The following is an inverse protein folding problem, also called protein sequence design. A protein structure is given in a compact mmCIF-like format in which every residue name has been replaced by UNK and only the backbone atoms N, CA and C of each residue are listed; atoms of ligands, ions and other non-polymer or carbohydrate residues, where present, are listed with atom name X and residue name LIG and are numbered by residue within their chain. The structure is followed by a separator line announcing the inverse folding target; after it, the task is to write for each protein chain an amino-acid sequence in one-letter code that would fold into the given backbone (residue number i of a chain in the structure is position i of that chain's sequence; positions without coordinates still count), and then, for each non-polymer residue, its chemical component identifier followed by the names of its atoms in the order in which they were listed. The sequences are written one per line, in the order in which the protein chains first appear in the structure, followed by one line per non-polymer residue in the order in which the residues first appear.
data_IF_945868127341
#
_entry.id   IF_945868127341
#
_cell.length_a   1.000
_cell.length_b   1.000
_cell.length_c   1.000
_cell.angle_alpha   90.00
_cell.angle_beta   90.00
_cell.angle_gamma   90.00
#
_symmetry.space_group_name_H-M   'P 1'
#
loop_
_entity.id
_entity.type
_entity.pdbx_description
1 polymer ?
#
# COMPACT_ATOMS: atom_id res chain seq x y z
N UNK A 1 0.82 19.22 -31.45
CA UNK A 1 -0.42 18.87 -31.75
C UNK A 1 0.62 17.11 -31.58
N UNK A 2 -0.45 15.88 -30.57
CA UNK A 2 0.32 14.60 -30.08
C UNK A 2 0.51 13.74 -31.23
N UNK A 3 1.36 13.21 -31.25
CA UNK A 3 1.33 12.13 -32.69
C UNK A 3 0.05 10.96 -32.53
N UNK A 4 -1.01 10.86 -32.97
CA UNK A 4 -2.20 10.29 -32.90
C UNK A 4 -1.47 8.57 -33.21
N UNK A 5 -0.72 8.65 -34.27
CA UNK A 5 0.10 6.99 -34.45
C UNK A 5 1.03 6.70 -33.18
N UNK A 6 1.39 7.05 -32.26
CA UNK A 6 2.25 6.98 -31.78
C UNK A 6 3.85 7.52 -32.24
N UNK A 7 4.68 7.75 -31.19
CA UNK A 7 6.01 8.50 -31.27
C UNK A 7 7.16 7.53 -31.27
N UNK A 8 6.95 6.08 -31.18
CA UNK A 8 7.95 5.37 -31.54
C UNK A 8 8.88 5.22 -33.18
N UNK A 9 10.18 4.97 -32.86
CA UNK A 9 10.90 5.18 -34.15
C UNK A 9 11.52 3.84 -33.96
N UNK A 10 10.95 3.33 -35.41
CA UNK A 10 11.76 2.01 -35.27
C UNK A 10 13.17 1.85 -36.30
N UNK A 11 14.43 1.58 -35.72
CA UNK A 11 15.99 1.50 -36.41
C UNK A 11 15.67 0.99 -37.70
N UNK A 12 16.60 1.23 -38.29
CA UNK A 12 16.45 0.47 -40.02
C UNK A 12 16.44 -0.77 -40.23
N UNK A 13 17.41 -1.56 -39.41
CA UNK A 13 17.65 -2.94 -39.39
C UNK A 13 16.91 -3.83 -38.12
N UNK A 14 16.22 -3.21 -37.46
CA UNK A 14 14.87 -3.79 -36.50
C UNK A 14 14.27 -5.24 -36.61
N UNK A 15 14.10 -6.16 -36.31
CA UNK A 15 13.47 -7.34 -36.55
C UNK A 15 11.81 -7.21 -36.09
N UNK A 16 10.78 -7.06 -37.17
CA UNK A 16 9.74 -7.76 -36.60
C UNK A 16 9.27 -8.96 -36.17
N UNK A 17 8.43 -9.05 -34.91
CA UNK A 17 8.04 -10.45 -34.76
C UNK A 17 6.73 -10.10 -35.38
N UNK A 18 6.14 -11.03 -36.29
CA UNK A 18 4.96 -10.71 -36.08
C UNK A 18 3.72 -11.78 -35.64
N UNK A 19 2.45 -10.99 -35.18
CA UNK A 19 2.29 -11.79 -34.20
C UNK A 19 0.50 -11.78 -35.35
N UNK A 20 0.06 -12.79 -35.41
CA UNK A 20 -1.00 -13.21 -35.62
C UNK A 20 -2.50 -13.75 -34.86
N UNK A 21 -3.89 -13.59 -34.86
CA UNK A 21 -4.89 -13.68 -33.65
C UNK A 21 -4.86 -15.15 -34.10
N UNK A 22 -4.47 -16.40 -34.65
CA UNK A 22 -4.19 -17.53 -34.61
C UNK A 22 -3.38 -17.99 -33.98
N UNK A 23 -2.15 -17.10 -33.44
CA UNK A 23 -0.99 -17.40 -32.79
C UNK A 23 -1.33 -17.95 -31.08
N UNK A 24 -2.56 -17.18 -31.16
CA UNK A 24 -3.06 -17.13 -29.49
C UNK A 24 -3.78 -18.53 -29.25
N UNK A 25 -3.61 -19.29 -28.32
CA UNK A 25 -4.51 -20.40 -27.90
C UNK A 25 -5.81 -19.49 -27.02
N UNK A 26 -6.76 -20.23 -27.49
CA UNK A 26 -8.02 -19.11 -26.46
C UNK A 26 -8.93 -20.14 -26.04
N UNK A 27 -9.65 -19.95 -24.98
CA UNK A 27 -10.51 -20.48 -24.13
C UNK A 27 -11.76 -20.74 -24.98
N UNK A 28 -12.84 -22.01 -25.32
CA UNK A 28 -13.76 -21.93 -26.35
C UNK A 28 -14.43 -20.65 -26.16
N UNK A 29 -14.96 -20.32 -25.53
CA UNK A 29 -16.04 -19.35 -24.82
C UNK A 29 -14.80 -17.38 -25.52
N UNK A 30 -13.76 -17.79 -25.97
CA UNK A 30 -13.30 -16.41 -26.37
C UNK A 30 -13.01 -16.32 -27.98
N UNK A 31 -12.65 -14.89 -28.18
CA UNK A 31 -12.92 -14.67 -29.54
C UNK A 31 -11.62 -13.29 -29.91
N UNK A 32 -11.40 -12.99 -30.79
CA UNK A 32 -10.81 -12.05 -31.10
C UNK A 32 -11.63 -11.31 -32.04
N UNK A 33 -11.86 -9.81 -31.19
CA UNK A 33 -12.92 -8.98 -32.63
C UNK A 33 -12.02 -7.84 -32.85
N UNK A 34 -12.66 -6.85 -34.03
CA UNK A 34 -11.75 -5.60 -34.42
C UNK A 34 -12.05 -4.47 -33.36
N UNK A 35 -11.35 -4.03 -32.99
CA UNK A 35 -11.32 -2.64 -32.04
C UNK A 35 -12.05 -1.68 -32.78
N UNK A 36 -12.48 -1.81 -34.24
CA UNK A 36 -13.09 -0.47 -34.81
C UNK A 36 -14.90 -0.58 -34.55
N UNK A 37 -14.76 -2.14 -34.20
CA UNK A 37 -16.21 -2.11 -34.13
C UNK A 37 -17.06 -1.34 -32.72
N UNK A 38 -15.99 -1.55 -31.79
CA UNK A 38 -16.17 -0.84 -30.46
C UNK A 38 -15.75 0.70 -30.25
N UNK A 39 -14.59 1.11 -30.82
CA UNK A 39 -14.31 2.30 -31.04
C UNK A 39 -14.69 2.89 -32.12
N UNK A 40 -15.81 4.02 -32.34
CA UNK A 40 -16.31 4.15 -33.40
C UNK A 40 -15.11 5.28 -34.52
N UNK A 41 -14.24 5.45 -33.47
CA UNK A 41 -13.14 6.65 -33.72
C UNK A 41 -11.89 5.65 -34.17
N UNK A 42 -11.57 4.67 -33.32
CA UNK A 42 -10.79 3.49 -33.98
C UNK A 42 -9.72 2.98 -35.43
N UNK A 43 -10.57 3.34 -35.82
CA UNK A 43 -10.74 2.89 -37.55
C UNK A 43 -9.97 4.60 -38.14
N UNK A 44 -9.04 4.98 -37.26
CA UNK A 44 -8.51 6.20 -37.86
C UNK A 44 -7.27 6.40 -36.46
N UNK A 45 -7.40 6.51 -35.84
CA UNK A 45 -6.55 6.63 -34.58
C UNK A 45 -6.18 5.83 -33.23
N UNK A 46 -4.83 5.75 -32.79
CA UNK A 46 -4.17 4.19 -31.86
C UNK A 46 -4.48 5.70 -30.60
N UNK A 47 -4.30 6.82 -30.66
CA UNK A 47 -4.20 7.96 -29.99
C UNK A 47 -5.18 9.00 -29.72
N UNK A 48 -6.55 8.97 -29.68
CA UNK A 48 -7.64 9.59 -29.89
C UNK A 48 -7.03 10.94 -29.15
N UNK A 49 -6.59 11.07 -27.50
CA UNK A 49 -6.13 11.72 -26.51
C UNK A 49 -4.76 11.36 -26.53
N UNK A 50 -3.93 12.20 -25.33
CA UNK A 50 -2.74 11.69 -24.58
C UNK A 50 -2.96 10.48 -24.18
N UNK A 51 -2.45 9.35 -23.57
CA UNK A 51 -2.45 8.19 -23.34
C UNK A 51 -2.89 8.29 -21.78
N UNK A 52 -3.70 8.49 -20.81
CA UNK A 52 -3.92 8.17 -19.41
C UNK A 52 -4.29 7.55 -18.76
N UNK A 53 -4.43 7.71 -17.44
CA UNK A 53 -4.78 6.27 -16.51
C UNK A 53 -5.96 5.81 -16.36
N UNK A 54 -6.94 6.69 -17.10
CA UNK A 54 -8.29 6.51 -17.24
C UNK A 54 -9.00 6.17 -18.51
N UNK A 55 -7.72 5.30 -19.00
CA UNK A 55 -7.91 4.77 -20.35
C UNK A 55 -7.61 3.14 -19.71
N UNK A 56 -7.30 3.12 -19.01
CA UNK A 56 -7.21 1.48 -18.44
C UNK A 56 -8.43 0.96 -17.19
N UNK A 57 -9.44 0.10 -18.04
CA UNK A 57 -10.27 -0.15 -17.11
C UNK A 57 -10.12 -1.82 -16.87
N UNK A 58 -9.55 -3.03 -16.13
CA UNK A 58 -9.63 -3.92 -16.14
C UNK A 58 -10.72 -4.49 -16.01
N UNK A 59 -10.92 -5.82 -17.02
CA UNK A 59 -12.27 -6.88 -16.81
C UNK A 59 -11.89 -8.16 -15.67
N UNK A 60 -12.14 -9.36 -16.53
CA UNK A 60 -12.00 -10.43 -16.03
C UNK A 60 -10.78 -11.31 -16.29
N UNK A 61 -9.51 -10.65 -16.56
CA UNK A 61 -8.28 -11.57 -16.99
C UNK A 61 -7.43 -11.87 -15.93
N UNK A 62 -7.54 -10.53 -14.46
CA UNK A 62 -6.39 -11.45 -13.74
C UNK A 62 -4.84 -10.64 -14.26
N UNK A 63 -4.58 -9.46 -15.08
CA UNK A 63 -3.62 -9.39 -15.47
C UNK A 63 -3.49 -7.92 -14.84
N UNK A 64 -3.67 -7.53 -13.37
CA UNK A 64 -3.92 -6.28 -12.90
C UNK A 64 -2.56 -5.98 -12.22
N UNK A 65 -1.40 -6.60 -12.37
CA UNK A 65 -0.05 -6.09 -12.07
C UNK A 65 0.37 -5.72 -13.15
N UNK A 66 -0.05 -5.96 -14.82
CA UNK A 66 0.33 -5.42 -15.79
C UNK A 66 -0.31 -3.96 -16.12
N UNK A 67 -1.27 -3.69 -15.87
CA UNK A 67 -2.57 -2.46 -15.62
C UNK A 67 -1.97 -1.87 -14.48
N UNK A 68 -1.73 -2.22 -13.46
CA UNK A 68 -0.77 -1.28 -12.28
C UNK A 68 0.22 -0.51 -12.59
N UNK A 69 0.69 -1.37 -13.36
CA UNK A 69 2.18 -0.94 -14.19
C UNK A 69 1.70 0.38 -15.14
N UNK A 70 1.26 -0.18 -15.84
CA UNK A 70 0.55 0.72 -16.87
C UNK A 70 0.17 2.30 -16.38
N UNK A 71 -0.55 1.94 -15.56
CA UNK A 71 -1.47 3.33 -14.71
C UNK A 71 -0.04 4.11 -14.50
N UNK A 72 0.80 3.27 -13.36
CA UNK A 72 2.19 4.03 -13.05
C UNK A 72 3.23 4.55 -13.69
N UNK A 73 3.01 4.16 -15.10
CA UNK A 73 4.18 4.62 -16.29
C UNK A 73 3.59 5.53 -17.08
N UNK A 74 2.11 5.74 -17.27
CA UNK A 74 1.69 6.77 -17.96
C UNK A 74 1.46 8.05 -17.24
N UNK A 75 1.09 8.17 -15.76
CA UNK A 75 0.87 9.03 -15.01
C UNK A 75 2.31 9.40 -14.79
N UNK A 76 3.26 8.72 -14.59
CA UNK A 76 4.63 9.37 -14.91
C UNK A 76 5.03 10.19 -15.59
N UNK A 77 5.12 9.52 -16.87
CA UNK A 77 4.90 10.65 -18.18
C UNK A 77 4.21 9.45 -19.26
N UNK A 78 3.19 10.57 -20.14
CA UNK A 78 2.98 9.36 -21.14
C UNK A 78 3.62 9.30 -22.53
N UNK A 79 4.31 10.43 -22.68
CA UNK A 79 5.46 9.58 -23.57
C UNK A 79 6.21 8.82 -23.51
N UNK A 80 6.23 7.70 -22.55
CA UNK A 80 6.30 6.37 -22.32
C UNK A 80 5.77 5.43 -23.35
N UNK A 81 4.31 5.46 -22.98
CA UNK A 81 3.69 4.95 -23.53
C UNK A 81 3.37 5.16 -25.59
N UNK A 82 3.60 6.38 -25.57
CA UNK A 82 3.30 6.86 -27.08
C UNK A 82 4.45 6.69 -27.66
N UNK A 83 5.66 6.84 -27.16
CA UNK A 83 6.95 6.29 -27.55
C UNK A 83 7.79 4.81 -27.69
N UNK A 84 6.58 3.47 -26.95
CA UNK A 84 6.72 2.15 -27.31
C UNK A 84 5.75 1.94 -28.08
N UNK A 85 4.63 2.41 -28.88
CA UNK A 85 4.06 1.97 -29.64
C UNK A 85 3.69 2.94 -31.37
N UNK A 86 4.19 2.05 -32.33
CA UNK A 86 3.16 2.89 -33.66
C UNK A 86 2.44 2.21 -33.97
N UNK A 87 1.61 3.42 -34.66
CA UNK A 87 0.01 2.97 -35.27
C UNK A 87 0.85 2.51 -36.89
N UNK A 88 0.76 1.56 -37.76
CA UNK A 88 1.08 1.24 -38.76
C UNK A 88 0.11 1.50 -39.94
N UNK A 89 -1.55 2.03 -39.74
CA UNK A 89 -2.73 1.60 -40.04
C UNK A 89 -3.09 0.54 -40.22
N UNK A 90 -4.13 0.73 -41.22
CA UNK A 90 -4.38 -0.55 -41.70
C UNK A 90 -4.82 -1.65 -41.36
N UNK A 91 -5.38 -1.56 -40.15
CA UNK A 91 -5.63 -2.39 -38.50
C UNK A 91 -4.39 -3.53 -38.13
N UNK A 92 -2.99 -2.62 -38.03
CA UNK A 92 -1.73 -3.03 -37.33
C UNK A 92 -0.93 -2.08 -36.46
N UNK A 93 -0.59 -2.26 -35.61
CA UNK A 93 0.34 -1.96 -34.62
C UNK A 93 2.08 -2.25 -34.36
N UNK A 94 2.82 -2.14 -34.06
CA UNK A 94 4.09 -2.53 -33.09
C UNK A 94 4.37 -1.72 -31.72
N UNK A 95 4.47 -2.83 -30.98
CA UNK A 95 5.01 -2.43 -29.68
C UNK A 95 6.61 -2.45 -29.36
N UNK A 96 6.60 -2.36 -28.55
CA UNK A 96 8.52 -2.31 -28.56
C UNK A 96 8.29 -3.03 -27.09
N UNK A 97 9.07 -4.01 -26.50
CA UNK A 97 9.13 -4.60 -25.31
C UNK A 97 10.65 -4.91 -25.27
N UNK A 98 11.13 -4.86 -24.03
CA UNK A 98 12.24 -5.29 -23.92
C UNK A 98 12.55 -6.65 -23.42
N UNK A 99 13.30 -7.65 -23.78
CA UNK A 99 13.50 -9.05 -23.33
C UNK A 99 14.52 -8.85 -22.37
N UNK A 100 14.69 -9.59 -21.20
CA UNK A 100 15.25 -9.50 -20.01
C UNK A 100 15.55 -7.99 -19.02
N UNK A 101 14.57 -6.98 -19.88
CA UNK A 101 14.92 -5.58 -19.47
C UNK A 101 15.77 -5.30 -20.07
N UNK A 102 16.03 -5.43 -21.19
CA UNK A 102 17.55 -4.34 -22.06
C UNK A 102 17.26 -4.73 -23.41
N UNK A 103 17.24 -5.58 -24.25
CA UNK A 103 17.42 -5.93 -25.16
C UNK A 103 15.67 -5.63 -26.33
N UNK A 104 15.50 -4.39 -27.03
CA UNK A 104 14.24 -4.01 -27.17
C UNK A 104 13.75 -4.93 -28.69
N UNK A 105 13.01 -5.67 -28.49
CA UNK A 105 12.06 -5.99 -29.27
C UNK A 105 10.35 -5.89 -29.39
N UNK A 106 10.07 -5.89 -31.15
CA UNK A 106 9.32 -5.24 -31.91
C UNK A 106 8.29 -6.47 -32.06
N UNK A 107 7.44 -6.13 -31.35
CA UNK A 107 6.46 -7.34 -32.13
C UNK A 107 4.97 -6.09 -33.09
N UNK A 108 4.58 -6.75 -34.32
CA UNK A 108 3.48 -6.34 -35.27
C UNK A 108 2.11 -7.49 -34.40
N UNK A 109 1.52 -6.41 -33.89
CA UNK A 109 0.05 -7.31 -33.46
C UNK A 109 -1.11 -6.20 -34.31
N UNK A 110 -1.96 -7.45 -34.49
CA UNK A 110 -3.55 -6.75 -35.04
C UNK A 110 -3.95 -6.12 -34.13
N UNK A 111 -4.86 -4.64 -34.55
CA UNK A 111 -5.90 -3.87 -33.37
C UNK A 111 -7.07 -4.34 -33.84
N UNK A 112 -6.99 -5.78 -32.90
CA UNK A 112 -7.80 -6.64 -32.04
C UNK A 112 -8.36 -6.81 -30.64
N UNK A 113 -9.68 -6.82 -29.95
CA UNK A 113 -9.60 -7.14 -28.47
C UNK A 113 -10.46 -8.36 -28.13
N UNK A 114 -9.55 -8.96 -26.98
CA UNK A 114 -10.17 -10.43 -27.18
C UNK A 114 -11.75 -9.99 -26.19
N UNK A 115 -12.59 -11.10 -26.92
CA UNK A 115 -13.95 -10.86 -26.42
C UNK A 115 -14.01 -12.43 -26.00
N UNK A 116 -15.68 -12.24 -25.11
CA UNK A 116 -16.19 -13.25 -24.56
C UNK A 116 -17.52 -13.87 -25.12
N UNK A 117 -18.50 -14.62 -24.94
CA UNK A 117 -19.32 -14.91 -25.55
C UNK A 117 -20.61 -13.78 -25.91
N UNK A 118 -20.81 -12.64 -24.45
CA UNK A 118 -21.59 -11.89 -24.65
C UNK A 118 -21.00 -10.75 -24.23
N UNK A 119 -20.05 -10.50 -23.56
CA UNK A 119 -19.40 -9.38 -22.91
C UNK A 119 -18.04 -9.10 -23.02
N UNK A 120 -16.84 -7.69 -23.54
CA UNK A 120 -15.57 -7.94 -23.59
C UNK A 120 -15.05 -8.08 -22.29
N UNK A 121 -14.05 -9.01 -22.94
CA UNK A 121 -12.85 -9.64 -21.23
C UNK A 121 -12.58 -8.68 -20.37
N UNK A 122 -12.42 -7.51 -21.45
CA UNK A 122 -11.59 -6.19 -20.75
C UNK A 122 -12.25 -4.97 -20.93
N UNK A 123 -12.23 -3.85 -20.26
CA UNK A 123 -13.05 -3.13 -20.39
C UNK A 123 -12.32 -1.54 -20.59
N UNK A 124 -11.48 -1.62 -21.03
CA UNK A 124 -10.54 -0.72 -21.47
C UNK A 124 -11.12 0.35 -22.85
N UNK A 125 -10.50 1.80 -22.32
CA UNK A 125 -11.32 2.83 -23.02
C UNK A 125 -10.72 3.67 -23.88
N UNK A 126 -9.26 3.00 -24.08
CA UNK A 126 -8.63 3.22 -25.32
C UNK A 126 -7.63 2.05 -25.96
N UNK A 127 -7.92 1.58 -27.49
CA UNK A 127 -6.90 0.87 -28.34
C UNK A 127 -5.94 0.34 -27.85
N UNK A 128 -5.12 1.49 -27.27
CA UNK A 128 -3.32 1.34 -27.07
C UNK A 128 -3.15 0.25 -25.61
N UNK A 129 -4.13 0.25 -24.95
CA UNK A 129 -4.09 -1.11 -23.74
C UNK A 129 -4.33 -2.31 -24.35
N UNK A 130 -5.35 -2.74 -25.07
CA UNK A 130 -5.04 -3.53 -26.04
C UNK A 130 -3.96 -4.57 -26.50
N UNK A 131 -3.37 -3.38 -27.10
CA UNK A 131 -2.09 -3.42 -27.94
C UNK A 131 -1.20 -4.09 -27.30
N UNK A 132 -0.74 -3.14 -25.84
CA UNK A 132 0.15 -3.49 -25.12
C UNK A 132 0.23 -4.97 -24.37
N UNK A 133 -0.98 -5.14 -23.86
CA UNK A 133 -1.41 -6.61 -23.27
C UNK A 133 -1.13 -7.89 -24.31
N UNK A 134 -1.49 -7.82 -25.78
CA UNK A 134 -1.64 -8.61 -26.97
C UNK A 134 0.27 -8.66 -26.79
N UNK A 135 0.73 -7.85 -27.06
CA UNK A 135 2.17 -7.89 -27.48
C UNK A 135 2.80 -8.95 -26.04
N UNK A 136 2.51 -8.01 -24.90
CA UNK A 136 3.13 -8.43 -23.31
C UNK A 136 2.83 -10.33 -23.53
N UNK A 137 1.15 -10.46 -23.86
CA UNK A 137 1.09 -12.15 -24.05
C UNK A 137 1.71 -13.09 -24.83
N UNK A 138 1.91 -12.22 -25.83
CA UNK A 138 3.05 -13.00 -26.71
C UNK A 138 4.42 -13.16 -26.21
N UNK A 139 4.86 -12.12 -25.33
CA UNK A 139 6.82 -11.67 -25.02
C UNK A 139 6.59 -12.90 -23.91
N UNK A 140 5.46 -13.04 -23.14
CA UNK A 140 5.84 -14.81 -22.17
C UNK A 140 5.16 -15.60 -22.42
N UNK A 141 4.94 -16.11 -23.60
CA UNK A 141 4.96 -17.47 -24.65
C UNK A 141 5.80 -17.50 -25.07
N UNK A 142 6.35 -16.60 -25.38
CA UNK A 142 7.53 -16.77 -26.54
C UNK A 142 9.20 -17.15 -25.08
N UNK A 143 9.05 -16.63 -24.08
CA UNK A 143 9.91 -16.24 -23.41
C UNK A 143 9.80 -17.48 -22.31
N UNK A 144 9.19 -18.08 -22.23
CA UNK A 144 8.39 -19.25 -21.27
C UNK A 144 7.87 -18.85 -19.97
N UNK A 145 7.31 -17.91 -19.55
CA UNK A 145 7.18 -17.39 -18.44
C UNK A 145 5.74 -17.71 -18.14
N UNK A 146 5.19 -18.93 -18.52
CA UNK A 146 4.00 -19.51 -18.12
C UNK A 146 3.84 -21.07 -19.01
N UNK A 147 3.67 -21.73 -18.00
CA UNK A 147 3.36 -23.55 -18.37
C UNK A 147 2.30 -23.18 -19.56
N UNK A 148 1.30 -22.76 -19.27
CA UNK A 148 0.09 -22.18 -20.33
C UNK A 148 0.71 -22.05 -21.59
N UNK A 149 -0.33 -22.32 -22.49
CA UNK A 149 -0.13 -21.40 -23.76
C UNK A 149 -1.33 -20.66 -24.10
N UNK A 150 -2.63 -20.76 -23.04
CA UNK A 150 -4.10 -20.44 -23.72
C UNK A 150 -3.71 -18.64 -22.71
N UNK A 151 -4.11 -17.66 -24.08
CA UNK A 151 -3.95 -16.06 -23.60
C UNK A 151 -4.22 -15.88 -22.17
N UNK A 152 -5.11 -15.92 -21.43
CA UNK A 152 -5.61 -15.89 -20.32
C UNK A 152 -5.22 -16.63 -19.11
N UNK A 153 -4.64 -17.67 -19.44
CA UNK A 153 -3.65 -18.38 -18.68
C UNK A 153 -2.31 -17.73 -18.24
N UNK A 154 -2.11 -17.33 -19.53
CA UNK A 154 -0.51 -16.34 -19.80
C UNK A 154 -0.33 -15.21 -19.08
N UNK A 155 -1.67 -14.43 -19.36
CA UNK A 155 -1.52 -13.03 -19.01
C UNK A 155 -1.74 -13.29 -17.50
N UNK A 156 -2.84 -14.07 -16.74
CA UNK A 156 -3.13 -14.09 -15.43
C UNK A 156 -1.79 -14.48 -14.68
N UNK A 157 -2.05 -13.75 -13.35
CA UNK A 157 -0.67 -13.84 -12.65
C UNK A 157 0.81 -13.41 -13.17
N UNK A 158 0.75 -12.57 -12.50
CA UNK A 158 2.55 -11.87 -12.43
C UNK A 158 3.16 -10.37 -11.62
N UNK A 159 3.86 -10.09 -11.52
CA UNK A 159 4.32 -9.08 -10.67
C UNK A 159 4.99 -7.93 -11.73
N UNK A 160 4.31 -6.53 -11.03
CA UNK A 160 3.89 -5.36 -11.57
C UNK A 160 5.37 -4.94 -11.95
N UNK A 161 6.65 -5.51 -11.09
CA UNK A 161 8.19 -5.25 -11.58
C UNK A 161 8.43 -5.81 -12.64
N UNK A 162 7.81 -7.16 -12.87
CA UNK A 162 8.02 -7.54 -14.45
C UNK A 162 7.94 -6.83 -15.65
N UNK A 163 6.41 -6.54 -15.49
CA UNK A 163 6.13 -5.69 -16.43
C UNK A 163 6.54 -4.42 -16.28
N UNK A 164 6.80 -3.61 -15.65
CA UNK A 164 7.79 -2.40 -15.47
C UNK A 164 9.33 -2.81 -16.35
N UNK A 165 9.39 -3.50 -16.25
CA UNK A 165 10.98 -4.19 -16.38
C UNK A 165 10.91 -4.31 -18.02
N UNK A 166 9.62 -5.15 -18.52
CA UNK A 166 9.17 -5.39 -19.80
C UNK A 166 8.86 -4.21 -20.67
N UNK A 167 7.90 -3.42 -20.56
CA UNK A 167 7.48 -2.53 -21.05
C UNK A 167 8.60 -1.26 -21.22
N UNK A 168 9.55 -0.78 -19.64
CA UNK A 168 10.37 0.34 -20.10
C UNK A 168 11.52 -0.22 -20.62
N UNK A 169 12.39 -1.56 -20.07
CA UNK A 169 13.57 -1.43 -20.10
C UNK A 169 14.87 -0.52 -19.05
N UNK A 170 15.21 -1.04 -18.67
CA UNK A 170 16.49 -0.41 -17.99
C UNK A 170 16.14 -0.10 -16.36
N UNK A 171 15.73 -0.45 -15.74
CA UNK A 171 14.94 -0.46 -14.68
C UNK A 171 15.69 -1.03 -13.42
N UNK A 172 15.69 0.01 -12.20
CA UNK A 172 16.14 -1.08 -11.01
C UNK A 172 15.16 -0.64 -10.06
N UNK A 173 14.58 -2.33 -10.01
CA UNK A 173 13.60 -1.78 -8.80
C UNK A 173 13.97 -2.56 -7.48
N UNK A 174 13.69 -1.98 -6.55
CA UNK A 174 13.89 -2.11 -5.11
C UNK A 174 12.20 -2.65 -3.99
N UNK A 175 12.46 -3.57 -3.82
CA UNK A 175 11.33 -3.86 -2.87
C UNK A 175 11.39 -2.84 -1.43
N UNK A 176 10.74 -2.33 -1.06
CA UNK A 176 10.39 -1.52 0.02
C UNK A 176 10.10 -2.43 1.05
N UNK A 177 11.02 -2.60 1.83
CA UNK A 177 10.87 -3.70 3.14
C UNK A 177 10.07 -3.80 3.74
N UNK A 178 8.89 -4.95 3.40
CA UNK A 178 8.12 -5.31 4.08
C UNK A 178 8.84 -5.79 5.79
N UNK A 179 9.04 -5.14 6.42
CA UNK A 179 9.45 -5.67 7.87
C UNK A 179 8.19 -6.14 8.77
N UNK A 180 7.51 -6.92 8.33
CA UNK A 180 6.52 -7.94 9.20
C UNK A 180 6.92 -7.88 10.40
N UNK A 181 6.33 -7.51 11.68
CA UNK A 181 6.66 -7.27 12.61
C UNK A 181 6.31 -8.64 13.31
N UNK A 182 6.47 -9.92 12.89
CA UNK A 182 6.02 -11.17 13.08
C UNK A 182 7.64 -11.54 13.27
N UNK A 183 8.70 -11.25 13.28
CA UNK A 183 9.66 -11.93 13.58
C UNK A 183 10.17 -10.89 14.68
N UNK A 184 9.82 -12.22 16.13
CA UNK A 184 10.31 -11.43 17.40
C UNK A 184 11.60 -11.02 17.53
N UNK A 185 12.22 -11.88 16.78
CA UNK A 185 13.66 -11.95 16.83
C UNK A 185 14.77 -10.65 16.56
N UNK A 186 13.57 -9.76 15.72
CA UNK A 186 14.23 -8.65 15.00
C UNK A 186 13.74 -7.02 16.34
N UNK A 187 12.89 -7.75 17.37
CA UNK A 187 12.28 -6.97 18.28
C UNK A 187 13.84 -6.74 19.79
N UNK A 188 14.60 -7.52 19.18
CA UNK A 188 15.56 -7.12 19.59
C UNK A 188 16.63 -5.91 19.95
N UNK A 189 16.51 -5.49 18.37
CA UNK A 189 16.94 -4.11 17.71
C UNK A 189 16.19 -2.88 18.96
N UNK A 190 14.67 -2.74 18.60
CA UNK A 190 14.43 -1.66 19.97
C UNK A 190 14.13 -2.07 21.57
N UNK A 191 14.30 -3.38 21.80
CA UNK A 191 14.96 -3.45 22.95
C UNK A 191 16.32 -2.91 23.84
N UNK A 192 17.59 -3.62 22.87
CA UNK A 192 18.65 -2.48 22.88
C UNK A 192 19.37 -1.31 22.20
N UNK A 193 18.15 -0.83 21.95
CA UNK A 193 17.95 0.71 21.83
C UNK A 193 17.19 1.28 23.09
N UNK A 194 15.72 0.65 23.63
CA UNK A 194 15.33 1.04 25.01
C UNK A 194 16.29 0.68 25.64
N UNK A 195 17.21 -0.40 25.81
CA UNK A 195 17.98 -0.87 26.83
C UNK A 195 19.17 0.55 26.92
N UNK A 196 19.86 0.89 25.94
CA UNK A 196 20.81 1.72 25.84
C UNK A 196 20.39 2.94 25.69
N UNK A 197 19.13 3.67 25.58
CA UNK A 197 18.47 4.97 25.85
C UNK A 197 17.86 5.10 27.37
N UNK A 198 17.70 3.81 28.06
CA UNK A 198 16.97 3.56 29.48
C UNK A 198 18.06 3.80 30.55
N UNK A 199 19.39 3.18 30.11
CA UNK A 199 20.37 3.32 30.59
C UNK A 199 20.57 4.71 31.64
N UNK A 200 19.39 5.42 32.16
CA UNK A 200 19.25 6.53 32.53
C UNK A 200 19.95 6.84 34.00
N UNK A 201 21.22 7.41 34.14
CA UNK A 201 21.75 8.30 35.44
C UNK A 201 20.85 9.10 35.72
N UNK A 202 19.87 9.06 36.75
CA UNK A 202 18.99 10.39 37.07
C UNK A 202 20.16 10.87 37.58
N UNK A 203 21.65 11.06 38.28
CA UNK A 203 21.87 11.87 38.67
C UNK A 203 21.31 12.63 40.28
N UNK A 204 20.50 11.51 41.08
CA UNK A 204 19.85 11.98 42.20
C UNK A 204 18.99 12.97 41.51
N UNK A 205 18.46 13.53 40.59
CA UNK A 205 17.18 14.19 39.99
C UNK A 205 15.79 13.51 40.06
N UNK A 206 14.86 14.48 39.92
CA UNK A 206 13.16 13.87 39.78
C UNK A 206 13.04 13.36 38.64
N UNK A 207 11.89 12.87 37.84
CA UNK A 207 11.36 12.16 36.59
C UNK A 207 11.35 13.56 35.44
N UNK A 208 10.28 14.56 36.50
CA UNK A 208 10.32 16.04 35.81
C UNK A 208 11.74 16.60 35.15
N UNK A 209 12.86 16.88 36.08
CA UNK A 209 14.10 17.37 36.09
C UNK A 209 14.38 16.67 35.06
N UNK A 210 14.69 15.35 35.04
CA UNK A 210 15.23 14.85 33.73
C UNK A 210 15.07 14.72 32.59
N UNK A 211 13.21 15.20 32.52
CA UNK A 211 13.00 15.53 31.64
C UNK A 211 12.51 16.81 30.83
N UNK A 212 13.21 17.81 31.53
CA UNK A 212 13.78 19.01 31.37
C UNK A 212 14.45 18.80 30.52
N UNK A 213 16.05 18.56 31.03
CA UNK A 213 17.38 18.37 31.09
C UNK A 213 17.38 16.96 29.61
N UNK A 214 16.75 16.76 29.55
CA UNK A 214 16.94 15.20 28.41
C UNK A 214 15.85 15.91 27.64
N UNK A 215 14.67 16.65 26.84
CA UNK A 215 13.58 16.60 26.28
C UNK A 215 13.30 15.70 25.07
N UNK A 216 14.81 16.51 24.08
CA UNK A 216 15.20 15.84 22.63
C UNK A 216 15.36 14.15 22.80
N UNK A 217 15.78 13.63 24.01
CA UNK A 217 15.90 12.12 24.05
C UNK A 217 14.33 11.31 24.59
N UNK A 218 13.72 12.48 25.42
CA UNK A 218 12.38 12.13 26.02
C UNK A 218 11.56 11.86 24.71
N UNK A 219 11.67 12.97 23.81
CA UNK A 219 10.68 13.09 22.43
C UNK A 219 11.08 12.07 21.36
N UNK A 220 12.86 11.55 21.43
CA UNK A 220 12.94 10.59 20.33
C UNK A 220 12.41 9.23 20.96
N UNK A 221 12.58 8.77 22.20
CA UNK A 221 11.81 7.85 22.76
C UNK A 221 10.39 7.62 22.76
N UNK A 222 9.82 8.73 22.76
CA UNK A 222 8.28 8.56 22.76
C UNK A 222 7.40 8.79 21.45
N UNK A 223 8.43 9.20 20.50
CA UNK A 223 8.14 8.86 18.43
C UNK A 223 8.59 7.28 18.42
N UNK A 224 9.59 7.01 18.92
CA UNK A 224 10.48 5.45 18.55
C UNK A 224 9.43 4.61 19.45
N UNK A 225 9.17 4.59 20.74
CA UNK A 225 8.01 3.41 21.23
C UNK A 225 6.48 3.85 20.54
N UNK A 226 6.27 5.24 20.84
CA UNK A 226 4.51 5.20 20.56
C UNK A 226 4.36 6.06 19.61
N UNK A 227 5.47 5.95 18.66
CA UNK A 227 4.56 6.93 17.19
C UNK A 227 3.55 7.84 17.43
N UNK A 228 4.31 9.19 17.58
CA UNK A 228 3.38 10.34 17.57
C UNK A 228 1.77 10.27 18.56
N UNK A 229 1.73 9.69 18.40
CA UNK A 229 0.41 9.84 19.00
C UNK A 229 -0.09 9.41 20.86
N UNK A 230 -0.61 10.63 21.33
CA UNK A 230 -0.90 10.95 22.85
C UNK A 230 -2.14 9.59 23.46
N UNK A 231 -2.46 9.02 22.47
CA UNK A 231 -3.65 7.54 23.38
C UNK A 231 -3.13 6.61 22.98
N UNK A 232 -4.32 5.67 23.92
CA UNK A 232 -3.53 4.43 24.62
C UNK A 232 -4.79 3.84 25.56
N UNK A 233 -6.31 3.92 24.33
CA UNK A 233 -7.28 3.43 25.36
C UNK A 233 -7.96 2.02 25.49
N UNK A 234 -6.84 1.44 25.17
CA UNK A 234 -8.08 -0.10 25.11
C UNK A 234 -6.93 -1.12 26.23
N UNK A 235 -6.29 -0.38 27.07
CA UNK A 235 -5.18 -1.35 27.71
C UNK A 235 -5.98 -1.91 29.04
N UNK A 236 -6.81 -1.46 29.24
CA UNK A 236 -7.47 -1.70 30.74
C UNK A 236 -8.22 -2.79 30.83
N UNK A 237 -8.77 -3.27 29.26
CA UNK A 237 -9.58 -4.36 29.80
C UNK A 237 -9.23 -5.66 29.37
N UNK A 238 -7.87 -5.91 29.28
CA UNK A 238 -6.92 -6.84 29.26
C UNK A 238 -6.45 -7.65 30.50
N UNK A 239 -6.64 -6.76 31.24
CA UNK A 239 -5.77 -7.35 32.61
C UNK A 239 -6.85 -7.98 33.47
N UNK A 240 -8.23 -8.55 33.13
CA UNK A 240 -9.06 -9.06 33.04
C UNK A 240 -9.44 -10.53 31.90
N UNK A 241 -9.03 -10.03 31.49
CA UNK A 241 -9.72 -11.19 30.15
C UNK A 241 -8.20 -12.04 29.64
N UNK A 242 -7.07 -11.93 30.21
CA UNK A 242 -5.88 -12.52 29.28
C UNK A 242 -5.08 -13.86 30.47
N UNK A 243 -5.62 -14.69 30.66
CA UNK A 243 -4.63 -15.71 31.09
C UNK A 243 -3.55 -16.33 30.43
N UNK A 244 -3.28 -15.50 29.23
CA UNK A 244 -2.45 -15.97 28.42
C UNK A 244 -1.05 -16.03 29.64
N UNK A 245 -0.16 -16.74 29.43
CA UNK A 245 1.08 -17.25 29.91
C UNK A 245 2.31 -16.46 29.87
N UNK A 246 1.45 -15.36 30.41
CA UNK A 246 3.21 -14.45 30.81
C UNK A 246 4.56 -15.21 31.85
N UNK A 247 5.11 -16.10 30.85
CA UNK A 247 6.30 -16.97 31.38
C UNK A 247 7.14 -16.76 31.95
N UNK A 248 7.48 -17.11 33.34
CA UNK A 248 9.03 -16.84 33.75
C UNK A 248 8.35 -15.86 35.16
N UNK A 249 7.08 -15.48 35.53
CA UNK A 249 6.87 -14.66 36.54
C UNK A 249 6.40 -15.45 37.49
N UNK A 250 6.36 -14.70 38.78
CA UNK A 250 5.78 -15.48 40.12
C UNK A 250 4.64 -14.64 40.47
N UNK A 251 3.70 -15.17 40.84
CA UNK A 251 2.19 -15.43 40.74
C UNK A 251 2.05 -13.89 41.94
N UNK A 252 2.99 -13.62 42.49
CA UNK A 252 2.77 -12.25 43.59
C UNK A 252 3.25 -11.16 42.69
N UNK A 253 4.42 -10.87 41.44
CA UNK A 253 4.56 -10.02 40.99
C UNK A 253 3.95 -9.49 40.14
N UNK A 254 3.17 -10.47 39.26
CA UNK A 254 1.97 -10.08 38.27
C UNK A 254 0.19 -9.55 39.32
N UNK A 255 0.10 -9.93 40.33
CA UNK A 255 -0.94 -9.32 41.31
C UNK A 255 -0.74 -7.97 41.62
N UNK A 256 0.85 -7.74 41.86
CA UNK A 256 1.56 -6.10 42.66
C UNK A 256 1.25 -5.21 41.42
N UNK A 257 1.46 -5.39 40.06
CA UNK A 257 2.02 -4.65 38.69
C UNK A 257 0.48 -4.56 38.27
N UNK A 258 -0.32 -5.33 38.04
CA UNK A 258 -1.42 -5.56 38.04
C UNK A 258 -2.02 -4.66 38.73
N UNK A 259 -1.87 -4.47 39.96
CA UNK A 259 -2.44 -3.41 41.54
C UNK A 259 -1.82 -2.27 41.11
N UNK A 260 -0.94 -2.01 40.67
CA UNK A 260 -0.40 -0.86 40.66
C UNK A 260 -1.25 0.10 39.18
N UNK A 261 -1.12 -0.96 38.07
CA UNK A 261 -1.90 -0.59 37.04
C UNK A 261 -3.21 -0.07 37.46
N UNK A 262 -3.94 -0.81 37.56
CA UNK A 262 -5.23 -1.07 38.04
C UNK A 262 -5.39 0.20 39.41
N UNK A 263 -4.58 0.10 40.09
CA UNK A 263 -4.87 1.60 41.20
C UNK A 263 -4.44 3.00 40.42
N UNK A 264 -3.97 2.96 39.55
CA UNK A 264 -3.50 3.86 38.66
C UNK A 264 -4.16 4.23 37.12
N UNK A 265 -4.77 3.16 36.47
CA UNK A 265 -5.36 3.20 35.27
C UNK A 265 -7.12 2.54 35.54
N UNK A 266 -8.15 2.84 36.03
CA UNK A 266 -9.25 2.43 36.12
C UNK A 266 -9.77 2.27 34.75
N UNK A 267 -11.05 1.14 34.90
CA UNK A 267 -11.10 0.30 33.66
C UNK A 267 -12.09 1.46 32.84
N UNK A 268 -11.84 1.85 31.73
CA UNK A 268 -12.35 2.48 30.73
C UNK A 268 -11.08 4.17 30.55
N UNK A 269 -10.18 4.03 30.96
CA UNK A 269 -8.96 4.95 31.00
C UNK A 269 -8.64 5.52 29.77
N UNK A 270 -9.14 6.63 29.33
CA UNK A 270 -8.17 7.41 27.72
C UNK A 270 -6.39 7.28 28.68
N UNK A 271 -5.49 6.48 28.61
CA UNK A 271 -4.38 6.18 29.00
C UNK A 271 -3.76 7.06 27.76
N UNK A 272 -3.05 8.32 28.05
CA UNK A 272 -2.26 9.02 27.11
C UNK A 272 -0.64 7.83 27.04
N UNK A 273 0.02 8.49 25.68
CA UNK A 273 0.99 7.53 25.65
C UNK A 273 2.35 8.21 26.63
N UNK A 274 2.28 9.50 27.06
CA UNK A 274 2.72 10.18 28.28
C UNK A 274 2.27 9.93 29.81
N UNK A 275 1.19 9.33 30.00
CA UNK A 275 0.83 8.30 31.32
C UNK A 275 1.44 7.25 30.93
N UNK A 276 1.47 6.27 29.97
CA UNK A 276 2.56 5.33 30.20
C UNK A 276 3.78 5.45 30.49
N UNK A 277 4.47 6.54 29.48
CA UNK A 277 5.78 7.09 29.81
C UNK A 277 6.09 7.00 31.07
N UNK A 278 5.16 7.69 31.98
CA UNK A 278 5.52 8.80 33.60
C UNK A 278 5.10 7.03 34.11
N UNK A 279 4.33 6.15 33.55
CA UNK A 279 4.05 4.72 34.80
C UNK A 279 5.52 4.22 34.43
N UNK A 280 6.04 4.02 33.24
CA UNK A 280 6.97 3.32 33.36
C UNK A 280 8.39 3.81 33.82
N UNK A 281 8.42 5.41 33.72
CA UNK A 281 9.58 5.97 34.54
C UNK A 281 9.48 6.15 35.87
N UNK A 282 7.84 5.55 36.52
CA UNK A 282 7.87 5.51 37.66
C UNK A 282 8.00 4.37 38.42
N UNK A 283 7.75 3.50 37.55
CA UNK A 283 7.64 2.14 38.74
C UNK A 283 8.93 1.42 37.82
N UNK A 284 9.70 1.56 36.85
CA UNK A 284 9.92 0.51 36.32
C UNK A 284 11.60 0.93 35.64
N UNK A 285 11.82 2.18 36.47
CA UNK A 285 13.11 2.70 36.10
C UNK A 285 14.21 2.94 37.27
N UNK A 286 13.20 2.42 38.31
CA UNK A 286 14.36 2.62 40.31
C UNK A 286 14.94 1.66 40.06
N UNK A 287 15.17 0.23 39.07
CA UNK A 287 16.95 -0.55 39.38
C UNK A 287 16.41 -1.12 37.72
N UNK A 288 16.88 -0.47 36.98
CA UNK A 288 17.39 -0.94 35.61
C UNK A 288 17.84 -2.23 35.15
N UNK A 289 18.49 -2.84 36.46
CA UNK A 289 19.87 -3.89 36.79
C UNK A 289 18.77 -5.07 36.90
N UNK A 290 17.63 -4.86 37.46
CA UNK A 290 16.65 -5.86 37.90
C UNK A 290 16.18 -6.73 36.38
N UNK A 291 15.97 -7.76 36.36
CA UNK A 291 15.53 -8.05 34.53
C UNK A 291 14.41 -8.91 34.92
N UNK A 292 13.63 -8.20 36.15
CA UNK A 292 12.46 -8.73 36.01
C UNK A 292 11.28 -6.80 35.33
N UNK A 293 12.69 -5.99 35.90
CA UNK A 293 11.69 -4.32 35.10
C UNK A 293 11.67 -4.64 33.61
N UNK A 294 12.81 -4.92 32.97
CA UNK A 294 13.07 -5.19 31.40
C UNK A 294 12.19 -5.59 30.94
N UNK A 295 12.14 -7.04 31.55
CA UNK A 295 10.98 -8.10 30.80
C UNK A 295 9.22 -7.18 31.22
N UNK A 296 9.26 -6.58 31.97
CA UNK A 296 7.96 -5.70 32.41
C UNK A 296 7.73 -4.45 31.25
N UNK A 297 8.76 -4.21 31.18
CA UNK A 297 9.17 -3.01 30.03
C UNK A 297 8.38 -3.60 28.41
N UNK A 298 9.34 -4.92 28.12
CA UNK A 298 8.82 -5.54 26.90
C UNK A 298 7.57 -5.87 26.97
N UNK A 299 7.13 -6.54 27.81
CA UNK A 299 5.79 -7.25 27.71
C UNK A 299 4.90 -5.76 27.87
N UNK A 300 4.79 -4.50 28.38
CA UNK A 300 4.29 -3.43 27.87
C UNK A 300 4.17 -2.67 26.85
N UNK A 301 5.52 -2.79 26.05
CA UNK A 301 6.19 -2.22 24.87
C UNK A 301 5.32 -2.94 23.68
N UNK A 302 5.92 -4.42 23.50
CA UNK A 302 4.62 -5.53 22.85
C UNK A 302 3.29 -5.38 23.06
N UNK A 303 2.98 -5.25 24.11
CA UNK A 303 1.32 -5.10 24.33
C UNK A 303 0.85 -3.79 23.41
N UNK A 304 1.62 -2.40 23.78
CA UNK A 304 1.06 -1.82 22.92
C UNK A 304 1.20 -0.91 21.52
N UNK A 305 2.45 -2.12 21.28
CA UNK A 305 2.48 -2.52 19.73
C UNK A 305 1.35 -3.51 18.85
N UNK A 306 1.27 -4.30 20.16
CA UNK A 306 0.33 -5.42 19.60
C UNK A 306 -1.17 -4.50 19.23
N UNK A 307 -1.90 -4.08 20.21
CA UNK A 307 -2.90 -3.23 20.66
C UNK A 307 -3.41 -1.86 20.32
N UNK A 308 -2.41 -1.40 19.98
CA UNK A 308 -2.51 0.43 19.70
C UNK A 308 -1.67 0.79 18.62
N UNK A 309 -0.93 -0.01 17.98
CA UNK A 309 -0.79 -0.08 16.25
C UNK A 309 -1.30 -0.46 15.18
N UNK A 310 -1.86 0.80 14.65
CA UNK A 310 -2.55 0.18 13.73
C UNK A 310 -4.57 0.33 13.97
N UNK A 311 -4.75 1.42 14.78
CA UNK A 311 -6.21 1.05 15.07
C UNK A 311 -6.82 2.51 13.97
N UNK A 312 -7.84 2.10 12.93
CA UNK A 312 -8.32 2.54 11.91
C UNK A 312 -8.80 4.14 12.65
N UNK A 313 -8.60 5.05 12.00
CA UNK A 313 -8.79 6.69 12.33
C UNK A 313 -8.37 7.33 13.43
N UNK A 314 -7.09 6.62 14.26
CA UNK A 314 -7.03 7.10 15.34
C UNK A 314 -5.34 8.17 15.03
N UNK A 315 -4.77 7.70 13.92
CA UNK A 315 -3.12 8.58 13.61
C UNK A 315 -2.48 7.97 14.24
N UNK A 316 -2.98 6.92 15.39
CA UNK A 316 -1.19 6.29 15.68
C UNK A 316 -0.82 5.43 14.54
N UNK A 317 0.43 5.02 14.51
CA UNK A 317 1.33 4.56 13.69
C UNK A 317 2.20 3.88 14.79
N UNK A 318 3.22 2.42 14.49
CA UNK A 318 3.88 1.88 14.89
C UNK A 318 5.51 2.45 14.23
N UNK A 319 6.50 2.56 15.05
CA UNK A 319 7.66 2.72 13.94
C UNK A 319 7.79 2.57 12.60
N UNK A 320 7.11 0.69 12.22
CA UNK A 320 7.35 0.00 11.41
C UNK A 320 6.32 0.74 10.05
N UNK A 321 5.28 0.82 10.38
CA UNK A 321 4.15 1.60 10.15
C UNK A 321 4.70 2.85 9.49
N UNK A 322 5.04 3.70 10.06
CA UNK A 322 5.59 5.35 10.16
C UNK A 322 6.87 5.45 8.83
N UNK A 323 8.20 4.50 9.34
CA UNK A 323 9.33 4.08 8.01
C UNK A 323 8.59 3.98 7.07
N UNK A 324 8.00 2.72 6.58
CA UNK A 324 7.08 1.93 5.57
C UNK A 324 6.75 3.56 5.18
N UNK A 325 5.63 4.24 5.64
CA UNK A 325 5.14 5.63 5.11
C UNK A 325 5.99 6.85 4.36
N UNK A 326 7.00 6.59 5.40
CA UNK A 326 8.20 7.45 4.68
C UNK A 326 8.87 7.00 3.87
N UNK A 327 9.45 5.96 3.71
CA UNK A 327 10.00 5.67 2.64
C UNK A 327 9.07 5.57 1.27
N UNK A 328 7.98 5.05 1.83
CA UNK A 328 7.25 5.51 0.00
C UNK A 328 6.79 6.71 -0.40
N UNK A 329 6.63 7.84 0.52
CA UNK A 329 6.88 9.38 0.19
C UNK A 329 7.92 9.29 -0.27
N UNK A 330 9.24 8.89 0.03
CA UNK A 330 10.55 9.37 -0.50
C UNK A 330 10.56 8.86 -1.86
N UNK A 331 10.31 7.25 -1.95
CA UNK A 331 10.08 6.96 -3.28
C UNK A 331 9.06 7.85 -4.38
N UNK A 332 8.12 8.16 -3.80
CA UNK A 332 7.33 9.11 -4.75
C UNK A 332 7.91 10.55 -4.96
N UNK A 333 8.69 11.13 -4.05
CA UNK A 333 9.26 12.40 -4.48
C UNK A 333 10.34 12.20 -5.12
N UNK A 334 11.08 10.83 -5.16
CA UNK A 334 12.46 10.78 -6.01
C UNK A 334 11.37 10.39 -7.38
N UNK A 335 10.27 10.63 -7.72
CA UNK A 335 9.39 10.24 -9.00
C UNK A 335 9.60 8.66 -9.19
N UNK A 336 9.89 7.45 -8.41
CA UNK A 336 9.87 6.35 -8.32
C UNK A 336 8.49 5.86 -8.79
N UNK A 337 8.08 4.68 -9.58
CA UNK A 337 6.75 4.36 -9.84
C UNK A 337 6.93 3.20 -8.99
N UNK A 338 6.03 3.72 -7.56
CA UNK A 338 5.42 2.88 -6.49
C UNK A 338 4.30 2.24 -6.78
N UNK A 339 4.00 0.59 -6.40
CA UNK A 339 2.65 -0.18 -6.48
C UNK A 339 2.62 -1.01 -5.61
N UNK A 340 1.87 -1.54 -5.03
CA UNK A 340 1.38 -2.03 -3.90
C UNK A 340 0.66 -3.60 -4.51
N UNK A 341 0.56 -4.76 -4.01
CA UNK A 341 -0.26 -6.04 -4.31
C UNK A 341 -0.63 -6.10 -2.75
N UNK A 342 -1.97 -6.59 -2.03
CA UNK A 342 -2.88 -7.02 -1.64
C UNK A 342 -2.70 -8.32 -1.13
N UNK A 343 -2.81 -8.47 0.01
CA UNK A 343 -3.05 -10.07 0.89
C UNK A 343 -4.04 -11.29 -0.27
N UNK A 344 -3.87 -12.17 0.06
CA UNK A 344 -5.26 -13.02 -0.46
C UNK A 344 -6.51 -12.72 -0.30
N UNK A 345 -6.83 -12.61 1.11
CA UNK A 345 -8.04 -12.44 1.73
C UNK A 345 -7.99 -10.85 2.51
N UNK A 346 -7.95 -9.78 1.50
CA UNK A 346 -7.36 -8.07 2.42
C UNK A 346 -9.03 -7.78 3.14
N UNK A 347 -9.82 -7.00 4.04
CA UNK A 347 -10.70 -6.64 4.27
C UNK A 347 -11.23 -5.46 3.98
N UNK A 348 -12.18 -4.98 4.42
CA UNK A 348 -12.76 -3.60 3.80
C UNK A 348 -12.43 -3.76 2.39
N UNK A 349 -13.07 -3.92 1.10
CA UNK A 349 -13.02 -3.86 0.33
C UNK A 349 -12.43 -4.29 -0.68
N UNK A 350 -11.27 -4.26 -0.15
CA UNK A 350 -9.92 -4.67 -1.25
C UNK A 350 -10.44 -5.98 -2.23
N UNK A 351 -9.71 -5.85 -3.52
CA UNK A 351 -9.54 -7.04 -3.79
C UNK A 351 -8.51 -7.99 -3.75
N UNK A 352 -8.67 -9.20 -3.18
CA UNK A 352 -7.46 -10.13 -2.88
C UNK A 352 -6.67 -10.75 -4.02
N UNK A 353 -5.14 -10.37 -3.72
CA UNK A 353 -4.05 -10.73 -4.97
C UNK A 353 -3.79 -10.11 -5.79
N UNK A 354 -4.54 -8.71 -5.67
CA UNK A 354 -4.79 -7.47 -6.57
C UNK A 354 -3.69 -6.51 -6.37
N UNK A 355 -2.93 -6.19 -8.15
CA UNK A 355 -2.20 -5.23 -7.95
C UNK A 355 -2.69 -3.73 -7.56
N UNK A 356 -2.02 -2.46 -6.81
CA UNK A 356 -3.05 -1.37 -7.11
C UNK A 356 -1.28 -0.43 -7.75
N UNK A 357 -1.55 0.88 -8.28
CA UNK A 357 -0.39 2.05 -8.49
C UNK A 357 -0.75 2.64 -6.94
N UNK A 358 0.73 3.16 -5.71
CA UNK A 358 0.52 4.35 -5.42
C UNK A 358 0.44 5.77 -5.76
N UNK A 359 -0.21 6.47 -5.94
CA UNK A 359 -0.61 7.69 -7.06
C UNK A 359 0.30 8.36 -6.13
N UNK A 360 0.13 8.71 -4.66
CA UNK A 360 0.88 9.78 -3.77
C UNK A 360 0.30 9.33 -2.46
N UNK A 361 0.90 10.01 -1.31
CA UNK A 361 0.61 10.25 -0.20
C UNK A 361 0.07 11.61 0.41
N UNK A 362 -1.13 11.33 1.61
CA UNK A 362 -1.96 12.52 2.09
C UNK A 362 -1.31 12.70 3.67
N UNK A 363 -1.16 13.51 4.19
CA UNK A 363 -1.30 14.01 6.23
C UNK A 363 -2.86 14.92 5.72
N UNK A 364 -3.84 14.10 6.97
CA UNK A 364 -4.68 14.90 6.89
C UNK A 364 -4.66 15.12 8.60
N UNK A 365 -5.53 16.33 9.03
CA UNK A 365 -5.57 16.84 10.44
C UNK A 365 -6.89 16.07 10.80
N UNK A 366 -7.20 15.19 11.46
CA UNK A 366 -8.33 14.54 11.70
C UNK A 366 -8.37 14.78 13.13
N UNK A 367 -9.57 15.36 13.53
CA UNK A 367 -10.13 15.31 15.02
C UNK A 367 -10.90 14.36 15.06
N UNK A 368 -10.11 13.64 16.81
CA UNK A 368 -10.35 12.32 17.20
C UNK A 368 -10.27 12.71 18.45
N UNK A 369 -11.81 12.58 18.81
CA UNK A 369 -12.26 12.98 20.01
C UNK A 369 -12.33 14.87 20.25
N UNK A 370 -11.49 15.16 21.38
CA UNK A 370 -10.85 16.56 21.67
C UNK A 370 -9.46 16.82 20.65
N UNK A 371 -9.09 16.11 20.05
CA UNK A 371 -7.70 16.68 19.49
C UNK A 371 -7.26 16.35 18.62
N UNK A 372 -6.40 17.07 17.39
CA UNK A 372 -6.19 17.30 16.34
C UNK A 372 -5.08 16.14 15.91
N UNK A 373 -5.51 15.04 15.13
CA UNK A 373 -4.15 13.90 15.19
C UNK A 373 -3.71 14.07 13.21
N UNK A 374 -3.00 13.91 13.07
CA UNK A 374 -1.99 13.19 11.67
C UNK A 374 -2.66 11.94 11.17
N UNK A 375 -3.69 12.19 10.60
CA UNK A 375 -4.09 11.01 9.92
C UNK A 375 -3.26 10.63 8.60
N UNK A 376 -2.44 9.64 7.91
CA UNK A 376 -1.52 8.98 7.04
C UNK A 376 -2.48 8.34 6.13
N UNK A 377 -2.36 8.43 4.89
CA UNK A 377 -3.01 8.21 3.57
C UNK A 377 -2.67 7.69 2.61
N UNK A 378 -2.27 6.61 1.81
CA UNK A 378 -1.71 6.25 0.45
C UNK A 378 -2.94 6.38 -0.28
N UNK A 379 -3.16 7.21 -1.47
CA UNK A 379 -3.63 7.35 -2.12
C UNK A 379 -3.73 6.37 -3.29
N UNK A 380 -4.37 5.18 -3.11
CA UNK A 380 -4.08 4.26 -4.16
C UNK A 380 -5.31 4.45 -5.98
N UNK A 381 -4.69 3.61 -6.97
CA UNK A 381 -5.33 3.75 -8.13
C UNK A 381 -5.67 1.72 -8.21
N UNK A 382 -7.11 1.72 -8.54
CA UNK A 382 -7.53 0.39 -8.97
C UNK A 382 -7.78 0.14 -10.08
N UNK A 383 -6.83 -0.80 -11.12
CA UNK A 383 -7.09 -1.12 -11.72
C UNK A 383 -8.82 -1.60 -12.35
N UNK A 384 -9.73 -1.98 -12.11
CA UNK A 384 -10.89 -2.22 -12.00
C UNK A 384 -11.74 -0.89 -12.26
N UNK A 385 -11.48 -0.03 -11.50
CA UNK A 385 -12.29 1.12 -11.65
C UNK A 385 -12.81 1.55 -9.89
N UNK A 386 -13.94 1.43 -9.62
CA UNK A 386 -14.86 2.49 -8.70
C UNK A 386 -14.83 1.55 -7.53
N UNK A 387 -14.84 0.23 -6.90
CA UNK A 387 -14.64 -0.52 -5.86
C UNK A 387 -13.31 -0.14 -4.85
N UNK A 388 -13.79 1.02 -3.74
CA UNK A 388 -12.74 0.99 -2.34
C UNK A 388 -13.55 1.46 -1.13
N UNK A 389 -13.06 0.70 -0.35
CA UNK A 389 -13.22 1.65 0.82
C UNK A 389 -13.56 2.69 1.53
N UNK A 390 -14.90 3.04 1.94
CA UNK A 390 -15.26 4.48 1.98
C UNK A 390 -15.02 4.68 3.62
N UNK A 391 -14.21 5.82 4.36
CA UNK A 391 -14.18 5.83 5.36
C UNK A 391 -15.31 7.02 5.70
N UNK A 392 -16.20 6.44 6.90
CA UNK A 392 -17.05 7.62 7.29
C UNK A 392 -16.88 7.37 8.76
N UNK A 393 -16.61 8.99 9.56
CA UNK A 393 -16.71 9.23 10.66
C UNK A 393 -17.52 8.52 11.50
N UNK A 394 -17.42 7.52 12.35
CA UNK A 394 -18.52 6.97 13.42
C UNK A 394 -18.06 7.23 15.27
N UNK A 395 -19.29 7.92 14.99
CA UNK A 395 -19.22 8.27 16.54
C UNK A 395 -19.22 6.94 17.32
N UNK A 396 -18.38 6.60 18.52
CA UNK A 396 -18.43 5.73 19.44
C UNK A 396 -18.24 6.27 20.41
N UNK A 397 -19.62 5.56 21.60
CA UNK A 397 -19.65 5.77 23.01
C UNK A 397 -18.63 5.18 23.86
N UNK A 398 -18.08 5.26 24.53
CA UNK A 398 -17.06 4.41 25.70
C UNK A 398 -17.23 5.16 26.86
N UNK A 399 -17.11 4.35 28.46
CA UNK A 399 -17.24 4.75 29.35
C UNK A 399 -15.75 5.21 29.78
N UNK A 400 -14.96 6.22 30.32
CA UNK A 400 -13.81 6.73 30.66
C UNK A 400 -13.76 6.15 31.89
N UNK A 401 -12.13 6.11 32.51
CA UNK A 401 -11.93 6.10 33.75
C UNK A 401 -13.06 6.91 34.83
N UNK A 402 -13.48 7.30 34.43
CA UNK A 402 -14.35 7.92 36.04
C UNK A 402 -15.83 7.15 35.28
N UNK A 403 -16.07 6.78 34.61
CA UNK A 403 -17.18 5.62 34.56
C UNK A 403 -18.42 7.06 33.57
N UNK A 404 -17.86 7.92 32.96
CA UNK A 404 -18.51 9.14 32.29
C UNK A 404 -18.50 8.63 30.74
N UNK A 405 -19.57 8.06 30.06
CA UNK A 405 -19.44 8.14 28.99
C UNK A 405 -19.47 9.48 28.08
N UNK A 406 -17.98 9.17 27.27
CA UNK A 406 -17.69 10.33 26.17
C UNK A 406 -17.62 9.40 24.83
N UNK A 407 -18.24 10.20 24.30
CA UNK A 407 -18.41 10.27 22.63
C UNK A 407 -16.80 10.07 22.11
N UNK A 408 -15.85 9.53 21.31
CA UNK A 408 -15.46 9.77 20.04
C UNK A 408 -15.77 9.63 18.63
N UNK A 409 -14.83 10.18 17.79
CA UNK A 409 -15.37 9.65 16.30
C UNK A 409 -13.75 9.08 16.07
N UNK A 410 -14.37 8.05 15.52
CA UNK A 410 -13.34 7.10 14.38
C UNK A 410 -13.47 7.21 13.05
N UNK A 411 -12.53 6.65 12.03
CA UNK A 411 -12.94 5.98 10.94
C UNK A 411 -13.37 4.84 10.96
N UNK A 412 -14.41 4.27 10.38
CA UNK A 412 -14.89 2.95 9.82
C UNK A 412 -14.86 2.84 8.45
N UNK A 413 -13.90 1.38 8.18
CA UNK A 413 -14.25 1.58 6.33
C UNK A 413 -15.51 0.96 5.75
N UNK A 414 -16.19 1.45 5.52
CA UNK A 414 -17.46 0.98 4.52
C UNK A 414 -17.56 0.38 3.41
N UNK A 415 -17.56 -0.72 2.72
CA UNK A 415 -17.95 -0.99 1.30
C UNK A 415 -18.62 0.15 0.43
N UNK A 416 -18.39 0.93 -0.97
CA UNK A 416 -19.21 1.56 -1.58
C UNK A 416 -19.12 0.80 -3.16
N UNK A 417 -20.01 1.07 -3.54
CA UNK A 417 -19.90 1.12 -5.26
C UNK A 417 -20.02 2.60 -5.57
N UNK A 418 -20.23 3.69 -5.04
CA UNK A 418 -20.26 4.76 -5.70
C UNK A 418 -19.28 6.38 -4.67
N UNK A 419 -18.63 6.42 -6.10
CA UNK A 419 -17.26 7.46 -5.41
C UNK A 419 -17.76 8.26 -5.48
N UNK A 420 -19.27 8.82 -5.64
CA UNK A 420 -19.45 10.23 -5.43
C UNK A 420 -20.13 10.67 -3.78
N UNK A 421 -19.67 9.39 -3.64
CA UNK A 421 -19.83 9.10 -1.85
C UNK A 421 -18.75 9.26 -0.58
N UNK A 422 -17.25 8.93 -1.50
CA UNK A 422 -16.51 9.24 -0.23
C UNK A 422 -16.25 9.70 0.87
N UNK A 423 -17.38 11.12 0.94
CA UNK A 423 -16.92 11.94 2.29
C UNK A 423 -15.87 12.17 2.34
N UNK A 424 -15.04 12.66 1.42
CA UNK A 424 -13.92 13.24 1.37
C UNK A 424 -14.03 14.97 1.36
N UNK A 425 -13.15 15.34 2.36
CA UNK A 425 -13.30 17.05 2.00
C UNK A 425 -13.46 17.57 0.66
N UNK A 426 -14.01 18.43 0.20
CA UNK A 426 -14.80 18.98 -1.06
C UNK A 426 -13.49 19.75 -1.80
N UNK A 427 -12.19 19.61 -0.86
CA UNK A 427 -11.02 20.36 -1.05
C UNK A 427 -10.02 19.42 -2.25
N UNK A 428 -10.51 18.11 -2.22
CA UNK A 428 -9.65 16.83 -2.76
C UNK A 428 -10.29 16.91 -4.49
N UNK A 429 -9.99 17.08 -5.53
CA UNK A 429 -10.11 16.99 -6.61
C UNK A 429 -9.39 15.56 -7.16
N UNK A 430 -9.77 14.24 -6.55
CA UNK A 430 -9.41 13.29 -6.80
C UNK A 430 -10.01 12.61 -7.84
N UNK A 431 -9.04 11.74 -8.87
CA UNK A 431 -9.52 11.33 -10.20
C UNK A 431 -10.18 10.19 -9.39
N UNK A 432 -11.55 9.97 -10.50
CA UNK A 432 -12.60 8.83 -9.91
C UNK A 432 -12.53 7.47 -9.62
N UNK A 433 -11.28 7.16 -10.01
CA UNK A 433 -10.82 5.83 -9.52
C UNK A 433 -9.67 5.84 -8.60
N UNK A 434 -9.60 6.85 -7.83
CA UNK A 434 -7.93 7.14 -6.90
C UNK A 434 -8.92 7.18 -5.25
N UNK A 435 -8.53 6.48 -4.91
CA UNK A 435 -9.21 6.36 -2.97
C UNK A 435 -8.13 6.61 -1.97
N UNK A 436 -8.01 7.51 -1.11
CA UNK A 436 -7.54 7.04 0.03
C UNK A 436 -7.39 5.94 0.43
N UNK A 437 -6.40 5.07 1.06
CA UNK A 437 -6.48 4.32 2.24
C UNK A 437 -5.61 4.59 3.73
N UNK A 438 -6.06 4.53 4.55
CA UNK A 438 -5.29 5.20 5.65
C UNK A 438 -4.04 4.01 6.05
N UNK A 439 -3.13 4.23 6.25
CA UNK A 439 -1.66 3.78 6.70
C UNK A 439 -1.96 2.45 7.64
N UNK A 440 -2.75 2.35 8.83
CA UNK A 440 -3.03 1.23 9.20
C UNK A 440 -3.83 0.17 8.75
N UNK A 441 -4.42 0.56 8.02
CA UNK A 441 -5.38 -0.21 6.81
C UNK A 441 -4.81 -0.95 6.05
N UNK A 442 -3.65 -0.09 5.40
CA UNK A 442 -2.61 -0.68 4.40
C UNK A 442 -2.10 -1.31 4.69
N UNK A 443 -0.90 -1.23 5.89
CA UNK A 443 -0.29 -2.01 5.95
C UNK A 443 -0.88 -3.71 6.57
N UNK A 444 -2.28 -4.15 6.55
CA UNK A 444 -2.98 -5.06 7.37
C UNK A 444 -3.33 -5.87 6.21
N UNK A 445 -3.50 -4.87 4.67
CA UNK A 445 -4.12 -5.67 3.67
C UNK A 445 -3.35 -5.40 2.38
N UNK A 446 -1.94 -5.18 2.84
CA UNK A 446 -1.10 -4.62 1.80
C UNK A 446 0.23 -5.83 1.75
N UNK A 447 0.85 -6.42 1.25
CA UNK A 447 2.15 -7.50 1.72
C UNK A 447 3.19 -7.27 0.51
N UNK A 448 3.20 -6.69 -0.25
CA UNK A 448 4.32 -6.66 -1.07
C UNK A 448 4.19 -4.76 -1.31
N UNK A 449 5.59 -4.13 -1.67
CA UNK A 449 5.30 -2.58 -2.08
C UNK A 449 6.75 -2.67 -3.11
N UNK A 450 7.00 -2.24 -3.97
CA UNK A 450 7.83 -1.80 -4.82
C UNK A 450 7.68 -0.63 -5.48
N UNK A 451 8.71 -0.33 -5.10
CA UNK A 451 9.38 0.97 -5.69
C UNK A 451 10.31 1.01 -7.28
N UNK A 452 10.13 1.10 -8.15
CA UNK A 452 10.86 1.05 -9.49
C UNK A 452 11.56 2.16 -9.92
N UNK A 453 12.95 2.56 -10.00
CA UNK A 453 13.89 3.46 -10.37
C UNK A 453 13.83 3.19 -12.08
N UNK A 454 13.69 4.15 -12.57
CA UNK A 454 14.48 3.84 -14.51
C UNK A 454 15.99 4.33 -13.77
N UNK A 455 16.95 3.67 -14.66
CA UNK A 455 18.37 4.15 -14.61
C UNK A 455 18.42 4.90 -15.37
N UNK A 456 17.84 5.09 -16.40
CA UNK A 456 18.31 5.65 -18.25
C UNK A 456 19.40 4.78 -18.28
N UNK A 457 19.46 5.08 -19.68
CA UNK A 457 20.18 4.48 -20.72
C UNK A 457 20.37 5.02 -21.75
#
# INVERSE_FOLDING_TARGET
MHDKDGELILPENYKIIIIDDSQFKLKSRHNFANISSFFSSSKKNLFENPPAATDIKQGGLGDCYLLAALQALVEQDPKIITGMIKDLRHGHVVVRLYLNGITPQYYRVEKTQLEGENDPVQFHRAPWVHMIEKAFVYYRISTKQSDSIYYDDVIRRGHTHEAISVIRGNTKTAEIAFKKSKDLSSQSSSFAFLRDMMAIDLNGGTIAQWKERNEEKFLTMKQKVFGISDHVVDFIKMTQASNTKLVGWKPGEKKKLKGLFEDRFQEGANVTSDDILEFMMANLLYDMTDPVNNITMASLCCYIKSNFSGQLGTGCYSFDEMSQFNEIKEALLKKKIVTVASVQNPSNGFVGRHAYQVVTVKEDLQLIGRETQVCRFLMLRHPWGVHFPKYVPVKRSYKDIFGQTRETTLLSSEETDEASDLGLPKSVNVSPDVFPVELSDFVKNFTQIMATEYTGG
#
